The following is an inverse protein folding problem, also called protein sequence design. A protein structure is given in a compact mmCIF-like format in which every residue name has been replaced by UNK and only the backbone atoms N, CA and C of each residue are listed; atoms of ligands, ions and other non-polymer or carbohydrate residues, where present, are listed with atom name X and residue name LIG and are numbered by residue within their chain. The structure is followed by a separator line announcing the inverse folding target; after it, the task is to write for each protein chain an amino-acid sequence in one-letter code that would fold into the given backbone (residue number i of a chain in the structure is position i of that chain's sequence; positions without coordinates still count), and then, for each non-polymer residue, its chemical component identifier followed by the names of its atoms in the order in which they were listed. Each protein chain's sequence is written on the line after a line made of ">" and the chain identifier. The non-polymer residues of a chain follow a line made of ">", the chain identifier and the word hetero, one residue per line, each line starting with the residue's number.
data_IF_316458337184
#
_entry.id   IF_316458337184
#
_cell.length_a   1.000
_cell.length_b   1.000
_cell.length_c   1.000
_cell.angle_alpha   90.00
_cell.angle_beta   90.00
_cell.angle_gamma   90.00
#
_symmetry.space_group_name_H-M   'P 1'
#
loop_
_entity.id
_entity.type
_entity.pdbx_description
1 polymer ?
#
# COMPACT_ATOMS: atom_id res chain seq x y z
N UNK A 1 38.67 11.35 -11.37
CA UNK A 1 37.80 11.94 -10.45
C UNK A 1 36.61 11.64 -11.00
N UNK A 2 36.32 9.85 -9.90
CA UNK A 2 35.10 9.94 -9.82
C UNK A 2 33.57 10.89 -9.91
N UNK A 3 32.94 11.10 -10.54
CA UNK A 3 31.66 12.32 -10.74
C UNK A 3 30.77 11.63 -9.53
N UNK A 4 30.33 12.09 -8.19
CA UNK A 4 30.10 11.21 -7.21
C UNK A 4 28.39 11.84 -8.42
N UNK A 5 27.53 10.97 -8.31
CA UNK A 5 25.82 10.79 -8.79
C UNK A 5 25.17 11.91 -7.74
N UNK A 6 24.48 12.77 -7.92
CA UNK A 6 23.90 13.68 -6.91
C UNK A 6 23.36 12.30 -5.87
N UNK A 7 23.07 12.56 -4.80
CA UNK A 7 22.03 11.52 -4.01
C UNK A 7 20.70 11.68 -4.28
N UNK A 8 19.73 11.01 -4.41
CA UNK A 8 18.32 10.79 -4.90
C UNK A 8 17.81 12.06 -3.55
N UNK A 9 17.60 13.31 -3.82
CA UNK A 9 16.64 14.01 -3.25
C UNK A 9 15.11 13.58 -3.34
N UNK A 10 14.27 13.15 -1.91
CA UNK A 10 12.84 12.96 -1.90
C UNK A 10 12.33 14.29 -2.56
N UNK A 11 11.74 14.27 -3.36
CA UNK A 11 10.39 15.47 -4.12
C UNK A 11 9.11 15.27 -3.39
N UNK A 12 8.42 14.10 -3.63
CA UNK A 12 7.10 14.18 -3.32
C UNK A 12 7.18 12.49 -1.95
N UNK A 13 6.34 12.91 -0.92
CA UNK A 13 6.28 11.61 0.10
C UNK A 13 4.46 11.74 0.48
N UNK A 14 4.29 10.46 0.91
CA UNK A 14 3.01 10.41 1.66
C UNK A 14 2.92 10.00 2.67
N UNK A 15 2.77 10.42 3.69
CA UNK A 15 3.15 10.24 5.29
C UNK A 15 1.55 9.88 5.79
N UNK A 16 1.86 8.74 6.18
CA UNK A 16 0.84 8.38 6.92
C UNK A 16 0.98 8.00 8.62
N UNK A 17 -0.44 8.64 9.33
CA UNK A 17 0.02 8.52 10.77
C UNK A 17 -1.56 7.79 10.99
N UNK A 18 -0.94 6.80 11.85
CA UNK A 18 -2.03 6.03 13.01
C UNK A 18 -2.63 6.27 13.82
N UNK A 19 -3.63 6.07 14.10
CA UNK A 19 -4.72 6.06 15.39
C UNK A 19 -3.83 6.07 16.55
N UNK A 20 -3.48 5.30 16.56
CA UNK A 20 -2.40 5.03 18.00
C UNK A 20 -1.09 6.35 18.14
N UNK A 21 -1.14 7.01 17.07
CA UNK A 21 -0.41 7.93 17.34
C UNK A 21 -0.88 9.61 17.06
N UNK A 22 -2.11 9.50 16.38
CA UNK A 22 -3.26 11.01 16.41
C UNK A 22 -3.75 10.51 17.89
N UNK A 23 -4.24 9.62 18.55
CA UNK A 23 -5.33 9.06 19.76
C UNK A 23 -4.97 9.01 20.90
N UNK A 24 -3.97 10.00 21.99
CA UNK A 24 -3.91 9.52 23.15
C UNK A 24 -4.08 8.95 24.09
N UNK A 25 -4.13 8.44 25.35
CA UNK A 25 -4.95 7.59 26.44
C UNK A 25 -5.79 8.39 27.21
N UNK A 26 -5.14 9.41 27.27
CA UNK A 26 -5.23 10.95 28.87
C UNK A 26 -6.07 12.24 27.81
N UNK A 27 -5.96 12.11 26.73
CA UNK A 27 -6.20 14.01 26.45
C UNK A 27 -6.82 13.35 25.03
N UNK A 28 -7.84 14.77 24.12
CA UNK A 28 -8.33 14.36 23.15
C UNK A 28 -7.79 14.00 22.10
N UNK A 29 -6.51 13.76 22.06
CA UNK A 29 -5.72 14.00 21.22
C UNK A 29 -4.36 14.11 21.14
N UNK A 30 -3.34 13.22 20.67
CA UNK A 30 -2.12 13.37 21.09
C UNK A 30 -0.99 14.43 20.23
N UNK A 31 -1.58 15.72 20.97
CA UNK A 31 -0.79 17.06 20.71
C UNK A 31 0.57 17.14 20.96
N UNK A 32 1.49 16.28 21.44
CA UNK A 32 3.27 16.43 21.97
C UNK A 32 3.33 15.17 20.67
N UNK A 33 3.01 14.32 20.66
CA UNK A 33 3.44 13.57 19.49
C UNK A 33 3.40 14.26 17.79
N UNK A 34 1.95 14.46 17.58
CA UNK A 34 1.21 15.19 16.13
C UNK A 34 2.07 16.25 15.76
N UNK A 35 2.15 17.41 16.97
CA UNK A 35 3.30 18.69 16.99
C UNK A 35 4.42 18.26 16.67
N UNK A 36 5.11 17.24 16.75
CA UNK A 36 6.46 16.92 16.33
C UNK A 36 6.99 16.69 15.17
N UNK A 37 5.45 15.50 14.58
CA UNK A 37 5.43 15.65 13.21
C UNK A 37 4.95 16.50 12.54
N UNK A 38 4.31 17.53 12.77
CA UNK A 38 3.74 18.96 12.37
C UNK A 38 5.27 19.61 11.90
N UNK A 39 6.27 19.66 13.20
CA UNK A 39 7.09 20.68 13.02
C UNK A 39 8.27 19.99 11.55
N UNK A 40 8.69 18.70 11.99
CA UNK A 40 9.42 17.24 11.17
C UNK A 40 8.40 17.64 9.31
N UNK A 41 7.20 17.56 9.29
CA UNK A 41 6.93 18.12 7.76
C UNK A 41 6.69 19.67 7.79
N UNK A 42 6.36 20.47 8.31
CA UNK A 42 7.17 22.00 8.00
C UNK A 42 8.42 22.32 7.73
N UNK A 43 9.67 21.04 8.06
CA UNK A 43 10.95 21.56 7.67
C UNK A 43 11.12 20.45 6.46
N UNK A 44 10.54 19.54 6.20
CA UNK A 44 9.82 19.05 4.78
C UNK A 44 9.96 19.47 3.86
N UNK A 45 8.49 20.35 4.21
CA UNK A 45 8.35 21.36 2.96
C UNK A 45 9.06 22.53 2.79
N UNK A 46 9.50 23.08 4.03
CA UNK A 46 10.50 24.14 3.74
C UNK A 46 11.95 24.20 2.74
N UNK A 47 12.34 22.84 2.92
CA UNK A 47 13.16 21.65 1.73
C UNK A 47 12.86 21.91 0.28
N UNK A 48 11.69 22.26 0.48
CA UNK A 48 11.29 21.70 -1.04
C UNK A 48 10.21 20.40 -1.57
N UNK A 49 10.23 19.57 -0.48
CA UNK A 49 9.55 18.44 -0.62
C UNK A 49 7.72 18.56 -0.65
N UNK A 50 7.28 17.67 -1.46
CA UNK A 50 6.02 17.91 -1.22
C UNK A 50 5.24 16.79 -0.46
N UNK A 51 4.42 16.80 0.43
CA UNK A 51 3.81 16.23 1.41
C UNK A 51 2.70 15.98 0.96
N UNK A 52 1.75 14.69 1.37
CA UNK A 52 0.80 14.27 1.60
C UNK A 52 0.42 13.54 2.74
N UNK A 53 -0.28 13.85 3.60
CA UNK A 53 -0.73 13.29 4.59
C UNK A 53 -2.00 12.70 4.92
N UNK A 54 -1.66 11.31 5.01
CA UNK A 54 -3.05 10.45 4.95
C UNK A 54 -2.67 10.16 6.76
N UNK A 55 -4.46 10.78 7.32
CA UNK A 55 -4.37 10.70 8.99
C UNK A 55 -5.69 9.69 9.33
N UNK A 56 -5.68 9.01 10.26
CA UNK A 56 -6.65 8.44 11.20
C UNK A 56 -6.89 9.16 12.41
N UNK A 57 -8.16 8.97 13.00
CA UNK A 57 -8.72 9.14 14.40
C UNK A 57 -10.08 10.02 14.61
N UNK A 58 -10.45 10.02 12.93
CA UNK A 58 -11.56 10.56 13.10
C UNK A 58 -12.94 9.84 14.24
N UNK A 59 -12.85 8.51 14.04
CA UNK A 59 -13.49 7.55 14.79
C UNK A 59 -13.17 8.01 16.34
N UNK A 60 -12.26 7.98 16.15
CA UNK A 60 -11.59 8.43 17.93
C UNK A 60 -11.91 9.60 18.32
N UNK A 61 -11.43 10.49 18.19
CA UNK A 61 -12.01 11.81 18.33
C UNK A 61 -13.29 12.22 18.26
N UNK A 62 -14.26 11.29 17.41
CA UNK A 62 -15.71 11.50 17.98
C UNK A 62 -16.31 10.65 18.89
N UNK A 63 -15.64 9.74 19.10
CA UNK A 63 -15.94 8.87 20.79
C UNK A 63 -15.71 9.46 22.36
N UNK A 64 -14.49 10.22 21.80
CA UNK A 64 -14.44 11.25 23.34
C UNK A 64 -15.34 12.47 23.03
N UNK A 65 -15.62 12.92 21.95
CA UNK A 65 -16.28 13.97 21.83
C UNK A 65 -17.80 13.90 22.58
N UNK A 66 -18.63 12.73 22.03
CA UNK A 66 -19.79 12.14 22.64
C UNK A 66 -19.64 11.34 23.66
N UNK A 67 -18.52 11.29 24.89
CA UNK A 67 -18.37 10.36 25.50
C UNK A 67 -18.51 8.98 25.56
N UNK A 68 -18.25 8.63 24.39
CA UNK A 68 -19.01 7.24 24.00
C UNK A 68 -18.24 5.88 24.52
N UNK A 69 -18.93 5.35 25.73
CA UNK A 69 -18.54 4.60 26.76
C UNK A 69 -18.67 3.18 26.22
N UNK A 70 -19.60 2.69 24.95
CA UNK A 70 -19.53 0.98 24.22
C UNK A 70 -18.38 0.80 23.84
N UNK A 71 -18.20 -0.16 24.02
CA UNK A 71 -17.01 -1.07 23.62
C UNK A 71 -17.37 -1.17 22.36
N UNK A 72 -18.47 -1.90 21.99
CA UNK A 72 -18.55 -1.99 20.78
C UNK A 72 -19.26 -1.36 19.80
N UNK A 73 -18.89 -0.26 19.09
CA UNK A 73 -19.56 0.46 17.95
C UNK A 73 -20.06 -0.48 16.35
N UNK A 74 -20.98 -0.17 16.49
CA UNK A 74 -21.88 -0.63 14.64
C UNK A 74 -21.28 0.32 13.74
N UNK A 75 -21.10 -0.23 12.64
CA UNK A 75 -21.06 0.16 11.27
C UNK A 75 -21.55 1.82 11.10
N UNK A 76 -22.75 2.10 11.58
CA UNK A 76 -23.45 3.21 11.48
C UNK A 76 -23.25 4.04 12.60
N UNK A 77 -22.63 3.33 13.94
CA UNK A 77 -22.60 4.73 15.14
C UNK A 77 -20.95 5.07 14.65
N UNK A 78 -20.04 4.03 14.07
CA UNK A 78 -18.63 4.70 13.44
C UNK A 78 -18.44 5.37 12.61
N UNK A 79 -19.61 5.00 12.03
CA UNK A 79 -19.73 6.34 10.65
C UNK A 79 -20.67 8.00 11.30
N UNK A 80 -21.19 7.82 12.32
CA UNK A 80 -21.28 9.03 12.84
C UNK A 80 -20.47 9.90 13.68
N UNK A 81 -19.78 8.50 14.51
CA UNK A 81 -18.83 9.20 15.07
C UNK A 81 -17.61 9.24 14.09
N UNK A 82 -17.24 9.01 12.93
CA UNK A 82 -16.14 9.25 12.06
C UNK A 82 -16.86 10.92 11.78
N UNK A 83 -17.85 11.05 11.06
CA UNK A 83 -18.50 12.35 10.79
C UNK A 83 -18.79 14.02 11.75
N UNK A 84 -18.60 13.39 13.43
CA UNK A 84 -18.51 14.55 14.73
C UNK A 84 -16.79 14.45 14.81
N UNK A 85 -16.12 13.55 14.51
CA UNK A 85 -14.77 13.50 14.76
C UNK A 85 -13.93 14.33 13.74
N UNK A 86 -14.56 13.81 12.28
CA UNK A 86 -13.68 14.52 11.19
C UNK A 86 -13.86 15.79 11.47
N UNK A 87 -14.37 16.84 11.44
CA UNK A 87 -14.12 17.92 11.39
C UNK A 87 -12.91 18.54 12.30
N UNK A 88 -13.20 17.89 13.37
CA UNK A 88 -12.47 17.97 14.91
C UNK A 88 -10.79 17.88 14.68
N UNK A 89 -10.25 16.65 13.90
CA UNK A 89 -9.33 16.32 13.21
C UNK A 89 -8.80 17.44 12.69
N UNK A 90 -9.33 17.66 11.68
CA UNK A 90 -8.93 19.50 10.68
C UNK A 90 -8.77 19.94 11.28
N UNK A 91 -9.62 20.72 12.33
CA UNK A 91 -9.46 21.75 13.34
C UNK A 91 -8.13 21.81 13.96
N UNK A 92 -7.62 20.54 14.43
CA UNK A 92 -6.78 20.29 15.32
C UNK A 92 -5.13 20.56 14.11
N UNK A 93 -5.24 20.09 13.14
CA UNK A 93 -4.14 20.05 12.44
C UNK A 93 -4.37 21.65 11.42
N UNK A 94 -5.21 22.30 11.35
CA UNK A 94 -5.28 23.41 10.86
C UNK A 94 -4.34 24.52 12.18
N UNK A 95 -4.87 24.26 13.44
CA UNK A 95 -4.39 25.23 14.05
C UNK A 95 -3.19 24.85 14.54
N UNK A 96 -2.08 23.75 14.35
CA UNK A 96 -0.95 23.35 14.30
C UNK A 96 -0.36 24.17 13.04
N UNK A 97 -0.67 23.58 11.71
CA UNK A 97 0.06 24.03 10.56
C UNK A 97 0.14 25.86 10.26
N UNK A 98 -1.04 26.23 10.97
CA UNK A 98 -1.48 27.96 11.11
C UNK A 98 -0.50 28.71 11.63
N UNK A 99 0.11 28.05 12.35
CA UNK A 99 2.01 28.65 13.58
C UNK A 99 2.50 28.64 12.43
N UNK A 100 2.65 27.97 11.35
CA UNK A 100 4.09 27.84 10.31
C UNK A 100 3.58 28.42 9.11
N UNK A 101 2.19 29.26 9.16
CA UNK A 101 1.65 29.63 7.71
C UNK A 101 0.97 28.83 6.72
N UNK A 102 1.17 27.15 6.65
CA UNK A 102 1.26 26.18 5.91
C UNK A 102 -0.60 26.28 6.05
N UNK A 103 -0.69 25.99 4.89
CA UNK A 103 -2.08 26.20 4.91
C UNK A 103 -2.79 24.46 4.23
N UNK A 104 -3.92 23.93 5.31
CA UNK A 104 -4.22 22.91 4.80
C UNK A 104 -5.44 22.74 4.39
N UNK A 105 -5.74 21.40 3.22
CA UNK A 105 -7.11 20.81 2.64
C UNK A 105 -7.29 20.16 2.62
N UNK A 106 -8.58 19.93 3.69
CA UNK A 106 -9.41 18.22 3.59
C UNK A 106 -9.76 17.59 2.76
N UNK A 107 -9.18 16.17 2.23
CA UNK A 107 -9.39 15.54 0.87
C UNK A 107 -10.44 14.17 1.96
N UNK A 108 -11.76 13.83 1.23
CA UNK A 108 -11.98 12.47 1.91
C UNK A 108 -12.26 11.72 0.27
N UNK A 109 -11.69 10.44 0.64
CA UNK A 109 -11.57 9.51 -0.92
C UNK A 109 -12.40 8.48 -0.08
N UNK A 110 -12.78 7.34 -1.17
CA UNK A 110 -13.33 5.97 -0.73
C UNK A 110 -12.46 4.97 -1.71
N UNK A 111 -11.85 4.04 -1.26
CA UNK A 111 -11.08 2.65 -2.05
C UNK A 111 -12.44 2.53 -3.12
N UNK A 112 -13.31 2.30 -3.19
CA UNK A 112 -14.22 2.28 -4.51
C UNK A 112 -13.94 3.84 -5.68
N UNK A 113 -14.05 4.74 -4.81
CA UNK A 113 -13.87 5.97 -5.47
C UNK A 113 -12.15 5.84 -5.99
N UNK A 114 -11.73 5.08 -6.09
CA UNK A 114 -10.26 5.02 -6.69
C UNK A 114 -10.15 4.37 -7.74
N UNK A 115 -11.17 2.96 -7.68
CA UNK A 115 -10.63 1.81 -8.97
C UNK A 115 -11.83 2.72 -9.70
N UNK A 116 -12.36 3.64 -9.50
CA UNK A 116 -13.00 4.19 -10.75
C UNK A 116 -12.28 5.28 -11.69
N UNK A 117 -11.59 4.72 -13.12
CA UNK A 117 -11.28 6.20 -13.68
C UNK A 117 -11.59 7.20 -13.53
N UNK A 118 -12.23 8.01 -13.48
CA UNK A 118 -12.73 9.07 -13.14
C UNK A 118 -12.85 9.72 -12.42
N UNK A 119 -13.16 8.96 -11.23
CA UNK A 119 -13.26 9.41 -10.06
C UNK A 119 -11.72 9.97 -9.54
N UNK A 120 -11.06 8.48 -9.81
CA UNK A 120 -9.09 8.59 -10.04
C UNK A 120 -8.75 9.96 -10.72
N UNK A 121 -8.93 9.98 -11.43
CA UNK A 121 -8.18 11.43 -12.04
C UNK A 121 -8.65 12.80 -11.64
N UNK A 122 -9.98 12.42 -11.39
CA UNK A 122 -10.08 14.08 -10.29
C UNK A 122 -9.79 13.94 -8.91
N UNK A 123 -9.51 13.24 -8.42
CA UNK A 123 -9.09 13.01 -7.04
C UNK A 123 -7.19 13.54 -7.20
N UNK A 124 -7.06 12.78 -8.43
CA UNK A 124 -5.14 13.38 -8.47
C UNK A 124 -4.95 14.28 -9.20
N UNK A 125 -6.08 15.23 -10.04
CA UNK A 125 -5.87 16.50 -10.60
C UNK A 125 -5.84 17.28 -9.03
N UNK A 126 -7.01 17.39 -8.62
CA UNK A 126 -6.67 18.11 -7.34
C UNK A 126 -5.97 17.83 -6.17
N UNK A 127 -5.35 16.93 -5.92
CA UNK A 127 -3.76 16.20 -4.83
C UNK A 127 -2.88 16.89 -5.74
N UNK A 128 -2.99 17.54 -6.97
CA UNK A 128 -1.48 17.55 -7.82
C UNK A 128 -1.60 19.06 -7.97
N UNK A 129 -3.06 20.00 -7.96
CA UNK A 129 -3.39 21.28 -8.27
C UNK A 129 -3.17 21.83 -6.32
N UNK A 130 -3.23 21.02 -5.38
CA UNK A 130 -2.86 21.65 -3.87
C UNK A 130 -1.73 21.42 -3.29
N UNK A 131 -0.95 20.70 -4.09
CA UNK A 131 0.51 20.42 -4.11
C UNK A 131 1.42 22.03 -4.98
N UNK A 132 0.87 21.76 -5.82
CA UNK A 132 1.61 23.31 -6.88
C UNK A 132 1.27 24.45 -6.06
N UNK A 133 -0.19 24.56 -5.56
CA UNK A 133 -0.26 26.01 -4.43
C UNK A 133 0.49 25.66 -3.34
N UNK A 134 1.06 24.74 -3.20
CA UNK A 134 1.97 24.45 -1.90
C UNK A 134 1.05 24.53 -0.44
N UNK A 135 -0.02 24.01 -0.80
CA UNK A 135 -1.45 23.40 0.35
C UNK A 135 -0.97 22.27 0.73
N UNK A 136 -0.87 21.78 2.03
CA UNK A 136 -0.91 20.62 2.43
C UNK A 136 -1.84 19.86 2.33
N UNK A 137 -2.29 18.63 1.47
CA UNK A 137 -3.88 18.12 1.28
C UNK A 137 -3.09 16.97 2.57
N UNK A 138 -4.22 17.08 3.36
CA UNK A 138 -5.18 15.65 4.59
C UNK A 138 -5.88 15.27 4.18
N UNK A 139 -5.54 13.82 3.62
CA UNK A 139 -6.42 12.91 3.32
C UNK A 139 -6.42 11.47 4.22
N UNK A 140 -8.10 11.82 4.14
CA UNK A 140 -8.82 10.61 4.69
C UNK A 140 -10.24 9.72 4.21
N UNK A 141 -10.27 9.02 4.75
CA UNK A 141 -11.07 7.62 4.16
C UNK A 141 -12.60 8.40 4.85
N UNK A 142 -13.48 8.82 3.56
CA UNK A 142 -14.77 9.03 3.74
C UNK A 142 -15.76 8.13 4.31
N UNK A 143 -15.88 7.86 5.69
CA UNK A 143 -15.93 6.72 6.41
C UNK A 143 -17.80 6.91 6.21
N UNK A 144 -18.72 7.62 6.09
CA UNK A 144 -19.90 7.86 6.23
C UNK A 144 -20.44 7.02 5.05
N UNK A 145 -19.84 6.61 3.97
CA UNK A 145 -20.06 6.10 2.17
C UNK A 145 -19.01 4.94 2.31
N UNK A 146 -18.86 4.08 3.39
CA UNK A 146 -17.54 2.77 3.81
C UNK A 146 -19.11 1.77 3.66
N UNK A 147 -18.60 0.56 3.50
CA UNK A 147 -19.38 -0.45 4.01
C UNK A 147 -18.65 -1.23 4.92
N UNK A 148 -19.56 -2.38 5.38
CA UNK A 148 -18.27 -3.68 6.51
C UNK A 148 -17.41 -4.20 5.78
N UNK A 149 -16.93 -4.42 4.29
CA UNK A 149 -16.52 -5.38 3.21
C UNK A 149 -15.23 -4.55 2.89
N UNK A 150 -15.18 -3.52 3.65
CA UNK A 150 -14.00 -2.04 3.00
C UNK A 150 -13.08 -1.86 4.72
N UNK A 151 -13.32 -2.34 5.72
CA UNK A 151 -13.09 -1.39 7.13
C UNK A 151 -11.71 -2.24 7.59
N UNK A 152 -11.02 -2.93 7.16
CA UNK A 152 -10.23 -3.38 7.61
C UNK A 152 -8.84 -2.69 6.91
N UNK A 153 -7.79 -2.03 7.36
CA UNK A 153 -6.60 -1.57 7.12
C UNK A 153 -6.75 -0.07 6.29
N UNK A 154 -8.08 0.53 5.70
CA UNK A 154 -8.10 1.19 5.04
C UNK A 154 -6.99 2.34 5.11
N UNK A 155 -6.89 3.09 5.56
CA UNK A 155 -5.57 4.19 5.71
C UNK A 155 -4.48 3.92 5.70
N UNK A 156 -4.19 2.57 5.51
CA UNK A 156 -3.13 1.90 5.04
C UNK A 156 -2.79 1.77 3.53
N UNK A 157 -3.96 0.97 3.31
CA UNK A 157 -3.86 0.65 1.51
C UNK A 157 -4.27 1.73 1.05
N UNK A 158 -4.88 2.99 1.20
CA UNK A 158 -5.36 4.55 1.08
C UNK A 158 -4.25 5.09 0.75
N UNK A 159 -3.46 5.03 1.39
CA UNK A 159 -2.34 5.74 1.35
C UNK A 159 -1.20 5.14 0.60
N UNK A 160 -1.01 3.31 0.41
CA UNK A 160 0.04 3.02 -0.99
C UNK A 160 -0.95 3.29 -2.10
N UNK A 161 -2.06 3.53 -2.44
CA UNK A 161 -2.93 3.89 -3.81
C UNK A 161 -2.43 5.42 -3.62
N UNK A 162 -3.17 6.31 -3.18
CA UNK A 162 -2.40 7.67 -2.99
C UNK A 162 -1.70 8.05 -3.35
N UNK A 163 -0.17 7.33 -2.70
CA UNK A 163 1.11 7.39 -2.94
C UNK A 163 1.47 6.91 -4.49
N UNK A 164 1.02 5.81 -5.21
CA UNK A 164 1.22 5.15 -6.18
C UNK A 164 0.77 6.09 -7.53
N UNK A 165 -0.92 6.72 -6.87
CA UNK A 165 -1.09 7.65 -7.97
C UNK A 165 -0.79 8.69 -8.40
N UNK A 166 0.06 9.42 -6.98
CA UNK A 166 0.58 10.83 -7.33
C UNK A 166 2.05 10.40 -7.21
N UNK A 167 2.73 8.84 -7.39
CA UNK A 167 3.77 9.08 -7.72
C UNK A 167 4.90 9.34 -7.18
N UNK A 168 4.16 9.11 -5.96
CA UNK A 168 5.67 9.63 -4.72
C UNK A 168 6.87 9.16 -4.99
N UNK A 169 7.77 9.28 -4.31
CA UNK A 169 8.91 8.55 -4.03
C UNK A 169 9.07 7.84 -2.71
N UNK A 170 8.09 8.00 -1.62
CA UNK A 170 8.05 6.86 -0.34
C UNK A 170 6.70 7.24 -0.21
N UNK A 171 6.31 6.00 0.40
CA UNK A 171 4.99 6.52 1.22
C UNK A 171 5.89 5.76 2.93
N UNK A 172 5.69 6.53 3.46
CA UNK A 172 6.13 6.41 5.14
C UNK A 172 4.71 6.01 6.17
N UNK A 173 5.20 5.04 6.60
CA UNK A 173 3.88 4.42 7.48
C UNK A 173 4.35 4.72 8.61
N UNK A 174 3.87 5.39 9.65
CA UNK A 174 4.27 5.92 10.70
C UNK A 174 2.99 4.81 12.19
N UNK A 175 3.47 4.13 12.94
CA UNK A 175 3.20 3.03 13.47
C UNK A 175 3.60 2.91 14.96
N UNK A 176 3.01 2.50 15.67
CA UNK A 176 3.53 2.49 17.25
C UNK A 176 5.07 1.26 17.10
N UNK A 177 5.60 0.65 16.25
CA UNK A 177 6.41 -0.49 16.42
C UNK A 177 7.69 0.26 15.48
N UNK A 178 8.63 -0.13 15.90
CA UNK A 178 9.75 0.58 15.44
C UNK A 178 10.61 0.30 14.06
N UNK A 179 10.36 -1.07 13.83
CA UNK A 179 10.74 -1.74 12.58
C UNK A 179 9.65 -3.22 12.12
N UNK A 180 9.66 -3.75 11.68
CA UNK A 180 9.09 -5.15 11.02
C UNK A 180 10.29 -6.10 11.42
N UNK A 181 10.21 -7.08 12.04
CA UNK A 181 10.57 -8.17 12.16
C UNK A 181 10.79 -9.50 11.81
N UNK A 182 11.81 -10.14 11.83
CA UNK A 182 11.80 -11.16 10.85
C UNK A 182 11.59 -12.81 11.83
N UNK A 183 11.32 -14.14 11.60
CA UNK A 183 11.25 -14.98 12.48
C UNK A 183 11.96 -15.16 13.49
N UNK A 184 13.40 -14.71 13.47
CA UNK A 184 14.78 -14.83 14.34
C UNK A 184 14.57 -13.65 15.44
N UNK A 185 13.47 -12.77 15.03
CA UNK A 185 12.99 -11.65 16.10
C UNK A 185 14.47 -10.69 15.92
N UNK A 186 15.11 -10.84 14.72
CA UNK A 186 15.59 -9.26 14.40
C UNK A 186 15.29 -8.53 13.33
N UNK A 187 14.87 -6.75 13.48
CA UNK A 187 15.01 -5.98 12.76
C UNK A 187 15.15 -6.11 11.49
N UNK A 188 14.59 -6.29 10.37
CA UNK A 188 14.65 -5.92 8.82
C UNK A 188 14.79 -4.56 8.87
N UNK A 189 16.13 -4.05 8.19
CA UNK A 189 16.46 -2.99 7.61
C UNK A 189 16.03 -2.56 6.46
N UNK A 190 16.54 -3.35 5.25
CA UNK A 190 16.12 -3.46 4.45
C UNK A 190 15.72 -4.47 3.11
N UNK A 191 14.64 -4.30 2.57
CA UNK A 191 14.14 -5.95 1.93
C UNK A 191 13.67 -4.78 0.23
N UNK A 192 13.87 -6.18 -0.32
CA UNK A 192 13.52 -5.60 -2.32
C UNK A 192 12.16 -6.27 -2.36
N UNK A 193 10.91 -6.36 -1.42
CA UNK A 193 10.25 -6.63 -1.56
C UNK A 193 9.69 -7.49 -0.21
N UNK A 194 8.07 -7.83 -0.30
CA UNK A 194 7.64 -8.60 1.18
C UNK A 194 7.64 -10.11 1.09
N UNK A 195 8.64 -10.50 1.75
CA UNK A 195 8.38 -12.47 1.37
C UNK A 195 7.37 -12.67 2.33
N UNK A 196 7.01 -14.28 1.29
CA UNK A 196 5.99 -14.84 2.34
C UNK A 196 6.74 -15.20 3.85
N UNK A 197 7.66 -15.36 4.41
CA UNK A 197 8.61 -15.63 5.51
C UNK A 197 8.58 -14.54 6.20
N UNK A 198 8.60 -13.17 5.52
CA UNK A 198 8.54 -12.00 6.77
C UNK A 198 7.03 -11.76 6.66
N UNK A 199 5.99 -12.06 6.05
CA UNK A 199 4.73 -11.74 6.06
C UNK A 199 3.80 -12.86 7.16
N UNK A 200 4.32 -13.73 6.85
CA UNK A 200 4.15 -15.08 7.90
C UNK A 200 4.61 -14.40 9.17
N UNK A 201 6.09 -14.06 9.54
CA UNK A 201 6.80 -13.32 10.62
C UNK A 201 5.85 -12.24 11.30
N UNK A 202 5.23 -11.79 10.79
CA UNK A 202 4.64 -10.20 10.94
C UNK A 202 3.21 -10.31 11.67
N UNK A 203 3.24 -11.63 12.60
CA UNK A 203 1.50 -12.21 12.93
C UNK A 203 1.63 -12.08 14.31
N UNK A 204 2.00 -11.10 15.32
CA UNK A 204 1.94 -10.54 16.62
C UNK A 204 0.78 -9.83 17.01
N UNK A 205 -0.07 -9.89 17.85
CA UNK A 205 -1.14 -9.36 18.32
C UNK A 205 -1.59 -8.11 17.87
N UNK A 206 -2.01 -7.52 17.32
CA UNK A 206 -2.88 -6.08 17.12
C UNK A 206 -3.31 -5.65 18.43
N UNK A 207 -2.58 -4.59 18.80
CA UNK A 207 -3.28 -3.90 19.86
C UNK A 207 -4.65 -3.25 19.47
N UNK A 208 -5.30 -3.31 20.65
CA UNK A 208 -7.06 -3.28 20.42
C UNK A 208 -7.52 -1.94 20.05
N UNK A 209 -6.17 -0.91 20.12
CA UNK A 209 -6.38 0.29 19.52
C UNK A 209 -5.97 0.55 18.24
N UNK A 210 -5.00 -0.60 17.54
CA UNK A 210 -4.81 -0.51 16.04
C UNK A 210 -5.59 -1.45 14.92
N UNK A 211 -6.03 -0.87 14.59
CA UNK A 211 -7.47 -1.78 13.59
C UNK A 211 -6.82 -2.92 12.26
N UNK A 212 -5.06 -2.22 12.24
CA UNK A 212 -4.48 -2.72 10.78
C UNK A 212 -3.31 -3.68 11.07
N UNK A 213 -2.81 -4.19 12.03
CA UNK A 213 -1.75 -4.71 12.77
C UNK A 213 -0.48 -4.78 12.19
N UNK A 214 0.88 -5.21 11.73
CA UNK A 214 1.54 -5.32 11.08
C UNK A 214 1.32 -5.89 9.61
N UNK A 215 0.52 -7.02 9.14
CA UNK A 215 -0.01 -7.24 8.06
C UNK A 215 -0.32 -6.75 6.93
N UNK A 216 -1.70 -6.13 7.56
CA UNK A 216 -1.87 -4.53 6.93
C UNK A 216 -1.33 -3.48 5.75
N UNK A 217 -0.01 -3.53 7.11
CA UNK A 217 0.97 -2.19 6.54
C UNK A 217 1.93 -3.43 5.53
N UNK A 218 2.06 -4.36 5.68
CA UNK A 218 2.67 -5.19 4.34
C UNK A 218 2.12 -5.38 3.13
N UNK A 219 0.83 -5.28 3.28
CA UNK A 219 -0.02 -5.80 1.93
C UNK A 219 -0.12 -4.10 1.43
N UNK A 220 0.18 -2.95 2.47
CA UNK A 220 -0.05 -1.66 1.53
C UNK A 220 1.32 -1.31 1.44
N UNK A 221 2.09 -1.95 1.49
CA UNK A 221 3.70 -1.88 1.11
C UNK A 221 3.80 -2.56 -0.02
N UNK A 222 3.09 -3.76 -0.60
CA UNK A 222 3.21 -4.79 -1.64
C UNK A 222 2.58 -3.72 -2.63
N UNK A 223 1.30 -3.32 -2.56
CA UNK A 223 0.95 -2.51 -3.51
C UNK A 223 1.64 -1.28 -3.68
N UNK A 224 2.06 -0.68 -2.78
CA UNK A 224 3.20 0.51 -3.09
C UNK A 224 4.24 0.29 -3.95
N UNK A 225 4.24 -0.67 -3.94
CA UNK A 225 5.98 -1.51 -4.49
C UNK A 225 5.60 -1.87 -6.14
N UNK A 226 4.44 -2.30 -5.83
CA UNK A 226 3.75 -2.87 -7.52
C UNK A 226 3.49 -1.28 -8.51
N UNK A 227 3.44 -0.52 -7.73
CA UNK A 227 3.27 1.22 -8.38
C UNK A 227 4.40 1.78 -8.60
N UNK A 228 5.62 1.34 -8.19
CA UNK A 228 6.94 2.02 -8.04
C UNK A 228 7.27 2.66 -7.09
N UNK A 229 6.60 2.51 -5.68
CA UNK A 229 7.12 3.50 -4.66
C UNK A 229 7.92 3.02 -3.81
N UNK A 230 8.51 3.13 -3.14
CA UNK A 230 9.41 2.57 -2.18
C UNK A 230 8.71 2.88 -0.66
N UNK A 231 9.07 2.13 0.36
CA UNK A 231 8.25 2.30 1.55
C UNK A 231 9.06 2.49 2.67
N UNK A 232 8.86 3.23 4.17
CA UNK A 232 9.32 2.66 4.86
C UNK A 232 8.31 2.38 6.30
N UNK A 233 8.31 1.54 7.05
CA UNK A 233 7.56 1.08 8.35
C UNK A 233 8.22 1.37 9.02
N UNK A 234 8.22 2.35 10.26
CA UNK A 234 8.37 2.53 11.65
C UNK A 234 8.10 3.25 12.88
N UNK A 235 8.09 3.69 13.67
CA UNK A 235 7.02 4.48 14.99
C UNK A 235 7.40 5.57 14.68
N UNK A 236 6.23 6.16 14.83
CA UNK A 236 6.35 7.40 14.88
C UNK A 236 6.45 8.66 16.25
N UNK A 237 6.70 7.32 17.15
CA UNK A 237 7.68 8.03 18.46
C UNK A 237 8.42 8.28 18.67
N UNK A 238 9.18 7.63 17.80
CA UNK A 238 10.70 7.94 17.83
C UNK A 238 11.50 9.81 18.01
N UNK A 239 12.45 10.39 18.48
CA UNK A 239 12.44 11.62 18.63
C UNK A 239 13.10 12.17 16.86
N UNK A 240 12.72 12.77 16.74
CA UNK A 240 13.06 13.58 15.28
C UNK A 240 12.82 12.48 14.21
N UNK A 241 11.96 11.45 14.10
CA UNK A 241 11.37 10.88 12.94
C UNK A 241 11.65 10.98 11.70
N UNK A 242 11.20 12.03 11.25
CA UNK A 242 10.97 12.58 9.43
C UNK A 242 11.90 13.06 9.72
N UNK A 243 12.75 13.52 10.86
CA UNK A 243 15.18 13.84 9.84
C UNK A 243 15.50 12.70 9.47
N UNK A 244 15.49 11.99 10.53
CA UNK A 244 16.10 10.39 10.12
C UNK A 244 15.87 9.97 9.34
N UNK A 245 14.19 9.98 8.47
CA UNK A 245 13.81 9.15 7.15
C UNK A 245 14.38 9.98 6.09
N UNK A 246 14.68 11.57 6.46
CA UNK A 246 15.03 12.08 4.84
C UNK A 246 16.90 11.97 5.09
N UNK A 247 17.46 11.96 5.80
CA UNK A 247 19.26 11.53 6.27
C UNK A 247 18.89 9.76 5.85
N UNK A 248 18.35 8.96 5.84
CA UNK A 248 18.41 7.64 5.59
C UNK A 248 18.15 7.57 4.35
N UNK A 249 17.45 8.19 3.00
CA UNK A 249 16.96 8.05 2.12
C UNK A 249 18.40 7.43 1.10
N UNK A 250 19.39 8.38 1.08
CA UNK A 250 20.27 8.15 0.05
C UNK A 250 20.98 6.83 0.56
N UNK A 251 20.82 6.43 1.72
CA UNK A 251 21.88 5.58 1.93
C UNK A 251 20.93 4.41 1.55
N UNK A 252 19.42 4.20 2.04
CA UNK A 252 18.82 2.89 1.77
C UNK A 252 18.38 2.84 0.10
N UNK A 253 18.47 4.02 -0.46
CA UNK A 253 17.72 4.16 -2.13
C UNK A 253 19.17 3.44 -3.33
N UNK A 254 20.53 3.57 -2.30
CA UNK A 254 21.81 3.27 -3.44
C UNK A 254 22.02 1.37 -2.89
N UNK A 255 21.36 0.53 -3.89
CA UNK A 255 21.59 -0.86 -3.77
C UNK A 255 23.30 -1.22 -3.18
N UNK A 256 24.15 -0.72 -3.45
CA UNK A 256 25.61 -0.68 -2.94
C UNK A 256 25.81 -0.67 -2.26
N UNK A 257 25.30 -0.02 -0.89
CA UNK A 257 25.24 0.88 0.23
C UNK A 257 24.22 -0.17 1.09
N UNK A 258 25.36 -0.35 2.40
CA UNK A 258 24.44 -1.44 3.46
C UNK A 258 23.71 -0.36 4.15
N UNK A 259 22.47 -0.21 4.42
CA UNK A 259 22.43 0.15 6.01
C UNK A 259 22.72 0.01 7.48
N UNK A 260 23.29 0.76 8.40
CA UNK A 260 23.64 1.07 9.03
C UNK A 260 22.78 0.59 10.50
N UNK A 261 23.34 -0.38 11.58
CA UNK A 261 22.58 -0.92 12.22
C UNK A 261 21.47 -0.21 13.19
N UNK A 262 21.63 1.26 13.27
CA UNK A 262 20.87 2.28 13.91
C UNK A 262 19.88 2.97 12.83
N UNK A 263 19.91 2.65 11.69
CA UNK A 263 18.85 2.70 10.67
C UNK A 263 17.28 2.97 11.26
N UNK A 264 16.53 3.92 10.49
CA UNK A 264 14.66 4.18 11.48
C UNK A 264 14.66 3.27 10.73
N UNK A 265 13.72 2.09 11.51
CA UNK A 265 12.36 1.49 10.26
C UNK A 265 12.88 0.34 9.50
N UNK A 266 11.79 -0.19 9.06
CA UNK A 266 12.22 -1.17 7.67
C UNK A 266 12.12 -0.57 6.28
N UNK A 267 13.03 -0.45 5.68
CA UNK A 267 12.41 0.09 4.18
C UNK A 267 12.21 -0.91 3.02
N UNK A 268 11.38 -0.35 2.38
CA UNK A 268 10.83 -1.39 1.32
C UNK A 268 11.45 -0.99 -0.37
N UNK A 269 12.26 -0.74 -0.72
CA UNK A 269 13.04 -0.22 -1.85
C UNK A 269 11.66 -1.20 -3.00
N UNK A 270 11.32 -0.34 -3.80
CA UNK A 270 10.90 -0.68 -5.16
C UNK A 270 12.29 -0.04 -6.25
N UNK A 271 12.28 -1.59 -7.00
CA UNK A 271 13.30 -1.26 -7.88
C UNK A 271 12.79 -0.13 -8.80
N UNK A 272 14.07 0.55 -9.56
CA UNK A 272 14.14 1.39 -10.11
C UNK A 272 13.82 1.51 -12.17
N UNK A 273 13.58 0.11 -12.21
CA UNK A 273 12.57 -0.02 -13.20
C UNK A 273 11.44 -0.49 -12.58
N UNK A 274 10.59 0.59 -13.18
CA UNK A 274 9.44 -0.40 -12.97
C UNK A 274 8.46 -2.09 -12.82
N UNK A 275 9.68 -2.42 -13.95
CA UNK A 275 9.45 -3.54 -14.42
C UNK A 275 10.84 -5.01 -13.72
N UNK A 276 11.86 -3.96 -13.20
CA UNK A 276 12.79 -4.87 -12.49
C UNK A 276 12.63 -5.10 -11.37
N UNK A 277 12.17 -4.27 -10.46
CA UNK A 277 11.49 -4.63 -8.78
C UNK A 277 10.23 -5.43 -9.00
N UNK A 278 9.25 -5.81 -9.48
CA UNK A 278 8.03 -6.57 -8.81
C UNK A 278 8.62 -7.76 -9.78
N UNK A 279 9.33 -7.96 -10.79
CA UNK A 279 10.20 -9.21 -11.27
C UNK A 279 10.86 -9.96 -10.15
N UNK A 280 11.84 -9.30 -9.36
CA UNK A 280 12.53 -9.58 -8.58
C UNK A 280 11.49 -10.19 -7.40
N UNK A 281 10.34 -8.99 -6.86
CA UNK A 281 9.34 -9.62 -5.45
C UNK A 281 8.87 -10.96 -6.09
N UNK A 282 8.76 -11.01 -7.16
CA UNK A 282 7.66 -12.30 -7.56
C UNK A 282 8.63 -13.34 -7.42
N UNK A 283 10.10 -13.26 -8.08
CA UNK A 283 10.84 -14.59 -7.47
C UNK A 283 11.57 -14.66 -5.99
N UNK A 284 11.42 -13.81 -5.39
CA UNK A 284 11.70 -13.41 -3.90
C UNK A 284 10.28 -14.06 -2.73
N UNK A 285 9.50 -14.06 -3.57
CA UNK A 285 8.30 -14.73 -2.97
C UNK A 285 8.17 -16.23 -2.70
N UNK A 286 8.66 -17.08 -1.63
CA UNK A 286 8.55 -18.50 -1.36
C UNK A 286 6.79 -18.59 -1.50
N UNK A 287 6.55 -18.71 -2.49
CA UNK A 287 4.73 -19.79 -3.00
C UNK A 287 4.03 -19.30 -1.73
N UNK A 288 3.20 -18.97 -1.71
CA UNK A 288 1.88 -19.23 -0.71
C UNK A 288 1.41 -20.39 -1.32
N UNK A 289 1.03 -21.45 -0.64
CA UNK A 289 0.54 -22.77 -0.72
C UNK A 289 -0.70 -22.99 -2.04
N UNK A 290 -0.58 -21.92 -2.60
CA UNK A 290 -1.74 -21.69 -3.49
C UNK A 290 -0.81 -22.21 -5.17
N UNK A 291 -1.84 -22.73 -5.58
CA UNK A 291 -0.94 -23.13 -7.24
C UNK A 291 -1.96 -22.69 -7.92
N UNK A 292 -1.57 -22.71 -9.16
CA UNK A 292 -2.24 -22.84 -10.60
C UNK A 292 -2.13 -23.70 -11.25
N UNK A 293 -2.18 -24.80 -11.93
CA UNK A 293 -2.27 -26.12 -12.97
C UNK A 293 -2.96 -25.30 -14.11
N UNK A 294 -1.80 -25.35 -15.57
CA UNK A 294 -1.94 -25.19 -16.43
C UNK A 294 -2.11 -26.18 -17.47
N UNK A 295 -2.64 -26.13 -19.01
CA UNK A 295 -2.73 -27.06 -19.68
C UNK A 295 -1.41 -27.34 -20.52
N UNK A 296 -1.62 -27.53 -21.53
CA UNK A 296 0.39 -27.67 -22.25
C UNK A 296 0.43 -26.70 -23.36
N UNK A 297 -0.95 -25.92 -23.79
CA UNK A 297 -0.88 -24.77 -24.60
C UNK A 297 -0.94 -24.08 -23.89
N UNK A 298 -1.27 -23.42 -22.64
CA UNK A 298 -0.95 -22.30 -22.02
C UNK A 298 0.70 -22.54 -21.56
N UNK A 299 1.48 -23.58 -21.35
CA UNK A 299 2.81 -23.54 -20.83
C UNK A 299 3.01 -23.24 -22.12
N UNK A 300 3.04 -23.71 -23.15
CA UNK A 300 3.87 -23.67 -24.38
C UNK A 300 3.62 -21.88 -24.50
N UNK A 301 2.13 -21.40 -24.45
CA UNK A 301 2.42 -19.76 -24.71
C UNK A 301 2.78 -19.03 -23.57
N UNK A 302 3.18 -19.49 -22.00
CA UNK A 302 4.20 -19.24 -21.29
C UNK A 302 5.49 -18.85 -21.56
N UNK A 303 5.95 -20.02 -22.03
CA UNK A 303 7.25 -20.38 -22.48
C UNK A 303 7.98 -19.55 -23.80
N UNK A 304 7.02 -19.24 -24.82
CA UNK A 304 7.31 -18.57 -25.98
C UNK A 304 7.06 -16.99 -25.49
N UNK A 305 7.29 -16.68 -24.18
CA UNK A 305 7.04 -15.08 -23.89
C UNK A 305 5.63 -14.25 -24.02
N UNK A 306 4.61 -15.04 -24.13
CA UNK A 306 3.21 -14.52 -24.08
C UNK A 306 2.89 -13.87 -22.05
N UNK A 307 2.92 -12.70 -21.88
CA UNK A 307 3.09 -12.38 -20.58
C UNK A 307 1.72 -12.37 -19.95
N UNK A 308 0.78 -12.85 -20.18
CA UNK A 308 -0.38 -12.96 -19.38
C UNK A 308 -1.34 -14.64 -19.78
N UNK A 309 -1.68 -15.11 -18.64
CA UNK A 309 -2.40 -16.33 -18.57
C UNK A 309 -4.22 -16.13 -18.77
N UNK A 310 -4.59 -16.77 -19.65
CA UNK A 310 -5.96 -17.09 -20.18
C UNK A 310 -6.55 -17.94 -18.96
N UNK A 311 -8.13 -17.86 -18.96
CA UNK A 311 -8.87 -18.55 -18.11
C UNK A 311 -9.12 -20.17 -18.27
N UNK A 312 -8.66 -19.78 -20.10
CA UNK A 312 -9.01 -21.16 -20.73
C UNK A 312 -8.55 -22.46 -20.46
N UNK A 313 -7.16 -21.49 -20.46
CA UNK A 313 -5.67 -22.53 -19.75
C UNK A 313 -5.34 -23.17 -18.61
N UNK A 314 -6.36 -22.68 -17.74
CA UNK A 314 -6.75 -23.61 -16.30
C UNK A 314 -6.82 -24.55 -16.34
N UNK A 315 -6.30 -25.43 -15.71
CA UNK A 315 -6.80 -26.67 -15.46
C UNK A 315 -7.45 -27.14 -13.73
N UNK A 316 -6.47 -26.54 -13.16
CA UNK A 316 -6.74 -26.97 -11.56
C UNK A 316 -6.10 -25.28 -10.99
N UNK A 317 -6.96 -25.14 -9.75
CA UNK A 317 -6.40 -24.23 -8.86
C UNK A 317 -6.13 -25.02 -7.47
N UNK A 318 -5.08 -24.94 -7.05
CA UNK A 318 -4.61 -25.42 -5.04
C UNK A 318 -4.50 -24.67 -4.34
N UNK A 319 -5.15 -24.50 -3.03
CA UNK A 319 -4.76 -23.62 -2.34
C UNK A 319 -6.06 -21.91 -2.12
N UNK A 320 -5.95 -21.19 -1.79
CA UNK A 320 -6.93 -19.77 -1.92
C UNK A 320 -5.85 -19.04 -1.90
N UNK A 321 -6.05 -17.73 -2.37
CA UNK A 321 -5.27 -16.65 -2.96
C UNK A 321 -6.43 -15.48 -3.33
N UNK A 322 -6.06 -13.92 -3.09
CA UNK A 322 -6.59 -12.77 -3.26
C UNK A 322 -6.09 -12.15 -4.47
N UNK A 323 -6.71 -11.43 -5.56
CA UNK A 323 -6.31 -10.87 -6.84
C UNK A 323 -4.66 -10.08 -6.16
N UNK A 324 -3.96 -9.85 -6.68
CA UNK A 324 -2.26 -9.18 -5.84
C UNK A 324 -1.47 -10.05 -5.74
N UNK A 325 -2.13 -11.40 -5.01
CA UNK A 325 -1.07 -12.36 -4.27
C UNK A 325 -0.17 -13.22 -5.56
N UNK A 326 1.21 -13.34 -4.82
CA UNK A 326 2.10 -13.82 -6.09
C UNK A 326 1.91 -15.84 -5.83
N UNK A 327 1.83 -15.90 -7.16
CA UNK A 327 0.99 -17.47 -7.61
C UNK A 327 1.40 -18.68 -8.15
N UNK A 328 2.11 -19.46 -7.67
CA UNK A 328 2.87 -20.53 -8.58
C UNK A 328 1.79 -21.10 -9.87
N UNK A 329 2.39 -21.23 -11.18
CA UNK A 329 2.42 -21.82 -11.87
C UNK A 329 2.97 -23.13 -12.16
N UNK A 330 2.01 -23.88 -12.23
CA UNK A 330 2.72 -25.52 -12.39
C UNK A 330 2.48 -25.85 -13.79
N UNK A 331 2.83 -27.30 -14.56
CA UNK A 331 2.34 -28.13 -15.21
C UNK A 331 1.59 -28.63 -14.44
N UNK A 332 0.48 -29.44 -15.64
CA UNK A 332 0.06 -30.75 -15.60
C UNK A 332 0.52 -31.67 -14.54
N UNK A 333 1.84 -31.87 -14.20
CA UNK A 333 2.71 -32.83 -13.92
C UNK A 333 3.17 -32.30 -12.78
N UNK A 334 2.29 -30.76 -11.69
CA UNK A 334 2.78 -29.88 -10.82
C UNK A 334 4.22 -29.54 -10.86
N UNK A 335 4.67 -29.46 -11.98
CA UNK A 335 6.25 -29.21 -12.05
C UNK A 335 6.38 -27.49 -11.95
N UNK A 336 6.58 -26.57 -10.97
CA UNK A 336 6.84 -25.00 -11.14
C UNK A 336 7.70 -24.77 -12.95
N UNK A 337 6.60 -23.67 -13.56
CA UNK A 337 6.96 -23.32 -14.75
C UNK A 337 7.36 -21.61 -14.59
N UNK A 338 6.67 -20.93 -13.94
CA UNK A 338 6.78 -19.79 -13.57
C UNK A 338 5.77 -19.60 -12.07
N UNK A 339 6.07 -17.85 -11.94
CA UNK A 339 5.02 -17.36 -10.92
C UNK A 339 4.68 -15.80 -11.88
N UNK A 340 3.35 -15.83 -11.09
CA UNK A 340 2.29 -14.30 -11.59
C UNK A 340 2.19 -13.81 -10.58
N UNK A 341 0.91 -13.05 -11.06
CA UNK A 341 0.17 -11.78 -9.87
C UNK A 341 -0.87 -12.38 -10.06
N UNK A 342 -2.41 -12.83 -9.16
CA UNK A 342 -3.03 -12.81 -9.22
C UNK A 342 -4.14 -11.52 -9.99
N UNK A 343 -4.76 -11.94 -10.98
CA UNK A 343 -5.56 -10.67 -11.32
C UNK A 343 -7.11 -11.20 -10.87
N UNK A 344 -7.29 -12.29 -10.42
CA UNK A 344 -8.71 -12.76 -9.39
C UNK A 344 -8.23 -13.59 -8.68
N UNK A 345 -9.96 -13.31 -7.19
CA UNK A 345 -9.21 -14.47 -6.40
C UNK A 345 -9.34 -15.96 -7.20
N UNK A 346 -8.98 -17.02 -6.09
CA UNK A 346 -9.42 -18.53 -6.46
C UNK A 346 -10.52 -18.30 -6.78
N UNK A 347 -11.42 -17.67 -5.73
CA UNK A 347 -12.62 -17.86 -6.20
C UNK A 347 -13.50 -17.39 -7.42
N UNK A 348 -12.63 -16.26 -7.66
CA UNK A 348 -13.11 -15.42 -8.64
C UNK A 348 -12.55 -16.14 -10.19
N UNK A 349 -11.53 -17.02 -9.92
CA UNK A 349 -10.56 -17.86 -10.91
C UNK A 349 -11.11 -19.25 -11.33
N UNK A 350 -12.64 -19.81 -10.46
CA UNK A 350 -12.67 -20.69 -10.35
C UNK A 350 -14.34 -20.63 -10.84
N UNK A 351 -14.46 -19.44 -11.18
CA UNK A 351 -16.17 -19.68 -12.10
C UNK A 351 -15.89 -19.23 -13.53
N UNK A 352 -14.04 -18.57 -13.79
CA UNK A 352 -13.97 -18.77 -15.57
C UNK A 352 -13.19 -19.59 -15.90
N UNK A 353 -12.85 -20.78 -14.94
CA UNK A 353 -11.87 -22.02 -15.37
C UNK A 353 -12.37 -22.37 -16.20
N UNK A 354 -11.42 -22.56 -17.76
CA UNK A 354 -11.44 -23.46 -18.55
C UNK A 354 -12.57 -22.76 -19.86
N UNK A 355 -12.67 -21.30 -19.20
CA UNK A 355 -13.46 -20.31 -20.28
C UNK A 355 -12.80 -19.59 -21.47
N UNK A 356 -13.08 -19.53 -22.64
CA UNK A 356 -12.76 -18.22 -23.85
C UNK A 356 -12.85 -17.14 -22.85
N UNK A 357 -11.95 -16.47 -23.20
CA UNK A 357 -12.46 -14.62 -23.03
C UNK A 357 -13.46 -14.02 -23.78
N UNK A 358 -13.91 -14.52 -24.65
CA UNK A 358 -15.13 -14.20 -24.86
C UNK A 358 -16.68 -14.18 -24.25
N UNK A 359 -16.65 -15.85 -23.50
CA UNK A 359 -17.73 -16.12 -22.46
C UNK A 359 -17.79 -15.43 -21.21
N UNK A 360 -16.08 -14.95 -20.92
CA UNK A 360 -15.96 -14.53 -19.88
C UNK A 360 -16.49 -12.87 -20.04
N UNK A 361 -16.10 -12.56 -20.67
CA UNK A 361 -16.15 -11.00 -20.98
C UNK A 361 -17.95 -10.50 -21.40
N UNK A 362 -18.61 -12.22 -21.79
CA UNK A 362 -20.39 -11.79 -22.13
C UNK A 362 -20.81 -12.22 -21.08
N UNK A 363 -19.98 -12.94 -19.65
CA UNK A 363 -20.77 -12.77 -18.32
C UNK A 363 -20.43 -11.78 -17.54
N UNK A 364 -19.29 -11.17 -17.86
CA UNK A 364 -19.30 -9.67 -16.93
C UNK A 364 -19.76 -8.58 -17.92
N UNK A 365 -20.20 -8.65 -18.84
CA UNK A 365 -21.59 -7.75 -19.08
C UNK A 365 -20.85 -6.18 -19.87
N UNK A 366 -19.67 -6.82 -20.64
CA UNK A 366 -18.91 -5.92 -21.17
C UNK A 366 -19.18 -5.93 -23.00
N UNK A 367 -19.66 -4.85 -23.72
CA UNK A 367 -20.29 -5.10 -24.77
C UNK A 367 -19.25 -4.43 -25.94
N UNK A 368 -19.02 -4.54 -27.37
CA UNK A 368 -18.11 -4.52 -27.69
C UNK A 368 -17.51 -3.14 -28.33
N UNK A 369 -18.16 -1.88 -27.89
CA UNK A 369 -17.97 -1.02 -28.64
C UNK A 369 -16.93 0.63 -27.53
N UNK A 370 -15.84 -0.21 -26.21
CA UNK A 370 -15.30 0.56 -25.25
C UNK A 370 -14.21 0.17 -25.89
N UNK A 371 -13.78 0.67 -27.10
CA UNK A 371 -12.48 0.72 -27.68
C UNK A 371 -11.63 2.08 -27.03
N UNK A 372 -11.19 2.13 -25.72
CA UNK A 372 -10.35 2.80 -24.94
C UNK A 372 -10.27 2.55 -23.49
N UNK A 373 -9.65 1.25 -23.33
CA UNK A 373 -9.38 0.52 -22.13
C UNK A 373 -10.84 -0.32 -21.70
N UNK A 374 -10.88 -1.66 -22.55
CA UNK A 374 -11.44 -2.88 -21.71
C UNK A 374 -10.45 -3.09 -20.13
N UNK A 375 -11.70 -3.59 -19.06
CA UNK A 375 -10.95 -4.09 -18.11
C UNK A 375 -10.84 -5.12 -18.27
N UNK A 376 -8.79 -5.60 -17.53
CA UNK A 376 -8.69 -7.19 -17.65
C UNK A 376 -8.97 -8.06 -17.03
N UNK A 377 -10.15 -8.09 -16.58
CA UNK A 377 -11.23 -9.22 -16.18
C UNK A 377 -10.66 -10.65 -16.92
N UNK A 378 -10.51 -10.64 -18.19
CA UNK A 378 -10.29 -11.89 -19.23
C UNK A 378 -8.97 -12.35 -18.98
N UNK A 379 -8.08 -11.92 -18.33
CA UNK A 379 -7.11 -12.42 -17.64
C UNK A 379 -6.84 -12.95 -16.62
N UNK A 380 -6.53 -13.87 -16.14
CA UNK A 380 -6.07 -14.64 -14.98
C UNK A 380 -4.93 -13.97 -14.53
N UNK A 381 -3.96 -13.90 -15.01
CA UNK A 381 -2.69 -12.95 -14.45
C UNK A 381 -2.50 -11.89 -15.28
N UNK A 382 -1.97 -11.14 -15.10
CA UNK A 382 -1.84 -9.61 -15.64
C UNK A 382 0.26 -9.60 -16.10
N UNK A 383 0.55 -10.17 -15.32
CA UNK A 383 2.04 -10.35 -15.92
C UNK A 383 2.87 -11.80 -15.13
N UNK A 384 3.66 -12.17 -15.90
CA UNK A 384 4.40 -13.77 -15.53
C UNK A 384 5.82 -13.66 -15.29
N UNK A 385 6.76 -14.44 -14.56
CA UNK A 385 7.59 -14.41 -14.42
C UNK A 385 8.47 -15.77 -14.71
N UNK A 386 8.68 -15.86 -16.18
CA UNK A 386 9.46 -17.61 -15.95
C UNK A 386 9.83 -18.22 -15.27
N UNK A 387 10.60 -18.85 -14.13
CA UNK A 387 11.01 -19.83 -13.18
C UNK A 387 11.61 -20.44 -14.37
N UNK A 388 12.73 -20.34 -15.14
CA UNK A 388 13.56 -21.73 -15.67
C UNK A 388 14.42 -22.19 -14.97
N UNK A 389 13.93 -22.95 -14.83
CA UNK A 389 15.22 -24.10 -13.42
C UNK A 389 16.36 -24.66 -14.92
N UNK A 390 17.49 -24.63 -14.52
CA UNK A 390 18.62 -24.80 -15.14
C UNK A 390 19.46 -24.58 -16.20
N UNK A 391 20.36 -23.66 -16.03
CA UNK A 391 21.89 -23.62 -16.98
C UNK A 391 22.10 -22.69 -17.77
N UNK A 392 22.82 -21.96 -16.98
CA UNK A 392 24.27 -21.40 -17.19
C UNK A 392 24.55 -19.98 -16.20
#
# INVERSE_FOLDING_TARGET
>A
MSRSRPLPKLKRIVLKVGTSLVDSTTEHFDRKTVSGLVEGIVRWMSGGTEVVLVSSGAVGSGRRRMNWEKDHASLIDRQALAAIGQPRLMGVYTELFAKHDIQVAQVLLTRLGLEDRQRYLNAKNTLERLLAWKVLPIVNENDTVVTEELQFGDNDRLAAVVAGKIHSDVLVLLTDVESVWDSEKRPVRRAWGVSPELFAAAGGPASARSRGGMKSKLRAVQEAMLMGVSSVITSGRLPNILDRIMEAWPIVSNPRMEPPEDIPGTWFIAGTERLAGRKRWILACQSSDARILVDEGARAALERGDRSLLPSGVVEIEGTFEAGDPVAICSIDRNPIAQGLANLSSRELARFKGRSSREVREEVGLREHDEVGAPEHHRVLERLVLALGDGE
#
